data_IF_022136211577
#
_entry.id   IF_022136211577
#
_cell.length_a   1.000
_cell.length_b   1.000
_cell.length_c   1.000
_cell.angle_alpha   90.00
_cell.angle_beta   90.00
_cell.angle_gamma   90.00
#
_symmetry.space_group_name_H-M   'P 1'
#
loop_
_entity.id
_entity.type
_entity.pdbx_description
1 polymer ?
#
# COMPACT_ATOMS: atom_id res chain seq x y z
N UNK A 1 1.32 9.38 -5.11
CA UNK A 1 2.16 8.43 -4.89
C UNK A 1 1.91 7.89 -6.43
N UNK A 2 1.03 7.08 -7.25
CA UNK A 2 1.46 5.94 -7.92
C UNK A 2 0.94 6.57 -9.47
N UNK A 3 0.23 7.89 -9.92
CA UNK A 3 -0.11 8.71 -11.25
C UNK A 3 1.13 8.37 -11.49
N UNK A 4 1.68 9.61 -10.35
CA UNK A 4 3.23 10.42 -10.46
C UNK A 4 4.47 9.12 -10.89
N UNK A 5 4.31 8.09 -10.00
CA UNK A 5 5.35 6.84 -10.19
C UNK A 5 4.85 6.39 -11.54
N UNK A 6 4.04 6.18 -12.25
CA UNK A 6 3.62 5.67 -13.10
C UNK A 6 4.05 6.30 -14.79
N UNK A 7 3.41 7.60 -14.55
CA UNK A 7 4.20 8.68 -15.71
C UNK A 7 5.59 9.07 -15.84
N UNK A 8 6.10 8.81 -14.88
CA UNK A 8 7.49 8.44 -15.23
C UNK A 8 8.60 6.92 -15.66
N UNK A 9 7.39 6.03 -15.99
CA UNK A 9 7.97 5.03 -17.10
C UNK A 9 7.93 5.46 -18.30
N UNK A 10 7.62 6.46 -18.63
CA UNK A 10 8.13 7.37 -20.74
C UNK A 10 9.42 8.22 -19.94
N UNK A 11 10.18 7.83 -20.70
CA UNK A 11 11.54 7.92 -20.56
C UNK A 11 11.36 9.52 -21.54
N UNK A 12 11.84 10.18 -21.44
CA UNK A 12 12.37 11.50 -21.47
C UNK A 12 11.54 12.88 -21.30
N UNK A 13 10.99 13.63 -20.41
CA UNK A 13 10.48 14.85 -20.60
C UNK A 13 10.40 15.24 -19.11
N UNK A 14 11.46 15.61 -18.20
CA UNK A 14 11.29 16.17 -17.03
C UNK A 14 11.82 17.38 -16.74
N UNK A 15 11.69 18.79 -17.60
CA UNK A 15 12.28 19.91 -17.09
C UNK A 15 11.66 20.61 -17.11
N UNK A 16 10.16 20.39 -17.20
CA UNK A 16 9.21 21.77 -16.98
C UNK A 16 7.65 21.44 -15.69
N UNK A 17 8.42 21.25 -14.78
CA UNK A 17 7.24 21.75 -13.55
C UNK A 17 8.00 22.25 -12.23
N UNK A 18 8.97 23.33 -12.10
CA UNK A 18 8.30 24.30 -11.80
C UNK A 18 7.63 25.65 -12.21
N UNK A 19 6.70 26.28 -11.51
CA UNK A 19 5.85 27.64 -11.97
C UNK A 19 4.01 27.09 -12.14
N UNK A 20 3.90 26.47 -10.91
CA UNK A 20 2.19 26.88 -10.37
C UNK A 20 1.84 26.86 -9.12
N UNK A 21 2.34 27.75 -7.84
CA UNK A 21 1.73 28.08 -7.12
C UNK A 21 1.70 29.75 -7.04
N UNK A 22 0.13 29.58 -7.56
CA UNK A 22 -0.75 31.02 -6.98
C UNK A 22 -2.13 30.61 -7.12
N UNK A 23 -3.18 30.74 -6.35
CA UNK A 23 -4.08 31.22 -6.22
C UNK A 23 -5.36 29.67 -6.94
N UNK A 24 -6.60 29.57 -5.93
CA UNK A 24 -7.78 30.44 -5.41
C UNK A 24 -8.31 29.62 -4.44
N UNK A 25 -8.69 30.51 -3.40
CA UNK A 25 -9.26 30.00 -2.27
C UNK A 25 -10.91 30.08 -2.95
N UNK A 26 -11.73 28.65 -2.50
CA UNK A 26 -12.78 28.99 -1.99
C UNK A 26 -13.52 27.71 -1.50
N UNK A 27 -13.91 27.68 -0.49
CA UNK A 27 -15.18 26.49 0.29
C UNK A 27 -16.27 26.41 -0.26
N UNK A 28 -17.44 25.41 0.32
CA UNK A 28 -18.10 24.72 -0.42
C UNK A 28 -19.67 25.05 -0.41
N UNK A 29 -20.32 24.33 -1.24
CA UNK A 29 -21.95 24.43 -1.04
C UNK A 29 -22.67 22.92 -0.70
N UNK A 30 -22.83 22.67 0.51
CA UNK A 30 -23.88 21.98 0.54
C UNK A 30 -24.84 21.63 -0.02
N UNK A 31 -25.67 20.57 -0.51
CA UNK A 31 -27.20 20.83 -0.76
C UNK A 31 -27.73 19.19 -0.78
N UNK A 32 -28.62 18.56 -0.12
CA UNK A 32 -28.90 18.24 0.53
C UNK A 32 -30.76 17.60 0.07
N UNK A 33 -31.38 16.01 0.36
CA UNK A 33 -32.37 15.77 -0.04
C UNK A 33 -32.87 15.70 -1.28
N UNK A 34 -33.58 14.48 -1.89
CA UNK A 34 -34.87 13.70 -1.89
C UNK A 34 -34.36 12.29 -2.26
N UNK A 35 -34.64 11.48 -1.72
CA UNK A 35 -36.12 11.05 -1.11
C UNK A 35 -36.37 10.00 -2.38
N UNK A 36 -36.70 8.78 -2.42
CA UNK A 36 -37.83 7.77 -2.59
C UNK A 36 -37.71 6.20 -2.50
N UNK A 37 -38.02 5.59 -1.56
CA UNK A 37 -38.17 4.41 -1.52
C UNK A 37 -38.73 3.72 -1.81
N UNK A 38 -38.00 2.18 -2.59
CA UNK A 38 -39.39 1.48 -3.10
C UNK A 38 -38.33 -0.10 -2.89
N UNK A 39 -39.07 -0.62 -2.18
CA UNK A 39 -38.93 -2.47 -2.47
C UNK A 39 -40.48 -3.18 -2.02
N UNK A 40 -40.47 -4.33 -2.56
CA UNK A 40 -39.96 -5.57 -2.96
C UNK A 40 -40.89 -6.21 -3.85
N UNK A 41 -40.11 -6.73 -4.96
CA UNK A 41 -41.23 -8.05 -5.66
C UNK A 41 -39.93 -9.12 -5.82
N UNK A 42 -40.76 -10.14 -5.77
CA UNK A 42 -40.07 -11.54 -5.41
C UNK A 42 -40.21 -11.97 -6.93
N UNK A 43 -39.10 -13.29 -6.96
CA UNK A 43 -39.19 -14.24 -7.61
C UNK A 43 -38.02 -14.56 -8.46
N UNK A 44 -37.36 -16.11 -8.79
CA UNK A 44 -37.30 -17.03 -8.52
C UNK A 44 -36.27 -17.96 -8.05
N UNK A 45 -36.38 -19.15 -7.47
CA UNK A 45 -35.53 -20.40 -6.98
C UNK A 45 -35.03 -20.84 -8.43
N UNK A 46 -33.41 -20.62 -9.41
CA UNK A 46 -32.79 -21.36 -9.63
C UNK A 46 -31.88 -23.03 -9.21
N UNK A 47 -32.33 -24.52 -8.85
CA UNK A 47 -32.46 -25.73 -8.87
C UNK A 47 -31.08 -26.01 -9.53
N UNK A 48 -29.87 -26.03 -8.59
CA UNK A 48 -29.14 -27.18 -8.85
C UNK A 48 -28.53 -27.71 -8.21
N UNK A 49 -29.01 -28.84 -9.62
CA UNK A 49 -28.97 -30.40 -8.75
C UNK A 49 -27.23 -30.54 -8.70
N UNK A 50 -26.92 -31.21 -7.70
CA UNK A 50 -25.15 -32.01 -8.11
C UNK A 50 -25.46 -33.07 -7.46
N UNK A 51 -25.99 -34.73 -7.76
CA UNK A 51 -25.57 -36.07 -7.40
C UNK A 51 -24.20 -35.84 -7.62
N UNK A 52 -23.61 -36.67 -6.43
CA UNK A 52 -22.48 -37.07 -7.37
C UNK A 52 -22.00 -37.99 -6.16
N UNK A 53 -21.40 -39.18 -6.49
CA UNK A 53 -21.55 -40.71 -5.79
C UNK A 53 -20.89 -41.05 -4.67
N UNK A 54 -21.39 -41.98 -4.08
CA UNK A 54 -20.73 -42.29 -2.82
C UNK A 54 -19.55 -43.34 -3.53
N UNK A 55 -18.29 -43.09 -2.47
CA UNK A 55 -16.98 -44.37 -2.31
C UNK A 55 -16.71 -43.87 -0.71
N UNK A 56 -17.06 -44.74 0.08
CA UNK A 56 -16.34 -44.56 1.73
C UNK A 56 -14.63 -45.21 1.22
N UNK A 57 -13.64 -44.16 1.69
CA UNK A 57 -13.09 -44.49 2.91
C UNK A 57 -12.53 -43.83 3.92
N UNK A 58 -12.16 -43.09 4.82
CA UNK A 58 -11.25 -43.47 6.11
C UNK A 58 -11.14 -42.05 5.97
N UNK A 59 -11.26 -41.11 7.24
CA UNK A 59 -10.41 -40.43 7.73
C UNK A 59 -11.39 -39.26 8.62
N UNK A 60 -12.01 -39.56 9.33
CA UNK A 60 -13.20 -38.45 10.24
C UNK A 60 -12.27 -37.66 11.16
N UNK A 61 -11.39 -37.20 10.47
CA UNK A 61 -10.41 -35.89 11.43
C UNK A 61 -10.67 -34.43 10.32
N UNK A 62 -10.71 -34.46 9.09
CA UNK A 62 -10.50 -34.03 7.81
C UNK A 62 -11.58 -32.55 7.68
N UNK A 63 -12.74 -33.43 7.49
CA UNK A 63 -14.32 -32.29 7.23
C UNK A 63 -14.79 -31.48 9.09
N UNK A 64 -14.47 -31.95 9.67
CA UNK A 64 -14.81 -31.28 11.07
C UNK A 64 -13.62 -30.04 11.02
N UNK A 65 -12.61 -29.91 11.08
CA UNK A 65 -11.79 -29.06 10.97
C UNK A 65 -11.99 -27.89 9.54
N UNK A 66 -11.97 -28.38 8.39
CA UNK A 66 -12.75 -27.70 7.49
C UNK A 66 -14.16 -26.37 7.37
N UNK A 67 -15.13 -27.74 8.01
CA UNK A 67 -16.98 -27.27 8.74
C UNK A 67 -16.52 -26.08 9.44
N UNK A 68 -15.49 -26.29 10.57
CA UNK A 68 -15.04 -25.68 11.71
C UNK A 68 -14.27 -24.22 11.08
N UNK A 69 -13.50 -24.04 10.14
CA UNK A 69 -12.72 -23.23 9.60
C UNK A 69 -13.88 -22.34 8.68
N UNK A 70 -15.03 -23.07 8.27
CA UNK A 70 -15.86 -22.64 7.24
C UNK A 70 -16.71 -21.59 8.20
N UNK A 71 -17.09 -22.18 8.91
CA UNK A 71 -18.16 -21.09 9.93
C UNK A 71 -17.53 -20.24 10.73
N UNK A 72 -16.05 -20.43 10.76
CA UNK A 72 -15.35 -19.42 11.82
C UNK A 72 -14.78 -18.28 10.49
N UNK A 73 -15.00 -18.47 9.40
CA UNK A 73 -14.78 -17.24 8.15
C UNK A 73 -15.76 -16.50 7.98
N UNK A 74 -16.96 -17.34 8.24
CA UNK A 74 -18.30 -16.69 8.06
C UNK A 74 -18.59 -15.56 9.23
N UNK A 75 -18.35 -16.01 10.00
CA UNK A 75 -18.35 -15.26 11.20
C UNK A 75 -17.53 -14.29 11.52
N UNK A 76 -16.43 -14.75 10.72
CA UNK A 76 -15.73 -13.25 10.54
C UNK A 76 -15.66 -12.26 9.56
N UNK A 77 -16.15 -12.58 8.59
CA UNK A 77 -16.71 -11.81 7.75
C UNK A 77 -18.06 -10.95 8.27
N UNK A 78 -19.04 -11.52 8.69
CA UNK A 78 -20.16 -10.58 9.42
C UNK A 78 -19.59 -9.96 10.17
N UNK A 79 -18.69 -10.34 11.43
CA UNK A 79 -17.99 -9.09 11.70
C UNK A 79 -17.51 -7.89 11.11
N UNK A 80 -16.57 -8.23 10.00
CA UNK A 80 -15.74 -6.89 9.56
C UNK A 80 -16.66 -6.13 8.52
N UNK A 81 -18.17 -7.01 8.43
CA UNK A 81 -19.13 -5.49 7.66
C UNK A 81 -19.60 -5.04 8.91
N UNK A 82 -19.43 -5.01 9.78
CA UNK A 82 -20.20 -4.26 11.37
C UNK A 82 -19.70 -2.42 10.80
N UNK A 83 -20.61 -1.55 10.62
CA UNK A 83 -20.25 -0.44 11.00
C UNK A 83 -19.07 0.11 12.00
N UNK A 84 -20.02 -0.74 13.25
CA UNK A 84 -18.65 -0.13 14.59
C UNK A 84 -17.27 -0.59 14.52
N UNK A 85 -17.16 -1.31 13.24
CA UNK A 85 -15.28 -1.98 13.09
C UNK A 85 -15.06 -1.22 11.93
N UNK A 86 -15.77 -0.09 11.25
CA UNK A 86 -15.33 0.13 9.77
C UNK A 86 -13.59 0.71 10.04
N UNK A 87 -13.18 0.95 11.54
CA UNK A 87 -11.74 0.95 11.92
C UNK A 87 -10.60 -0.08 11.29
N UNK A 88 -11.45 -1.14 11.42
CA UNK A 88 -10.77 -2.29 11.00
C UNK A 88 -10.56 -2.59 9.38
N UNK A 89 -9.22 -2.78 9.07
CA UNK A 89 -8.77 -3.43 7.95
C UNK A 89 -9.61 -4.84 7.40
N UNK A 90 -10.38 -4.84 6.03
CA UNK A 90 -11.03 -5.95 5.89
C UNK A 90 -9.90 -7.28 5.43
N UNK A 91 -8.45 -7.26 6.03
CA UNK A 91 -7.47 -8.17 6.60
C UNK A 91 -6.90 -7.93 7.55
N UNK A 92 -7.45 -8.48 8.90
CA UNK A 92 -6.11 -7.92 9.99
C UNK A 92 -5.66 -9.00 10.21
N UNK A 93 -4.43 -8.41 10.47
CA UNK A 93 -3.51 -9.51 11.39
C UNK A 93 -3.47 -9.10 12.59
N UNK A 94 -3.28 -9.80 13.62
CA UNK A 94 -3.42 -9.91 15.11
C UNK A 94 -2.41 -8.90 15.76
N UNK A 95 -1.53 -8.68 15.10
CA UNK A 95 -0.48 -7.18 14.97
C UNK A 95 -1.34 -6.12 14.80
N UNK A 96 -2.12 -5.76 14.12
CA UNK A 96 -2.43 -5.02 13.52
C UNK A 96 -4.14 -4.31 14.32
N UNK A 97 -4.62 -5.55 15.03
CA UNK A 97 -5.58 -5.25 15.89
C UNK A 97 -4.93 -5.12 17.28
N UNK A 98 -4.01 -5.18 17.55
CA UNK A 98 -3.07 -4.95 18.54
C UNK A 98 -2.52 -3.67 18.61
N UNK A 99 -2.05 -3.23 17.61
CA UNK A 99 -2.04 -1.97 17.47
C UNK A 99 -3.25 -0.49 17.26
N UNK A 100 -4.30 -1.21 16.72
CA UNK A 100 -5.23 -0.38 17.17
C UNK A 100 -6.09 0.05 18.79
N UNK A 101 -5.80 -1.59 19.25
CA UNK A 101 -5.97 -1.44 20.53
C UNK A 101 -5.20 -0.66 21.36
N UNK A 102 -4.18 -0.63 21.09
CA UNK A 102 -3.02 0.09 21.50
C UNK A 102 -2.82 1.71 21.38
N UNK A 103 -3.83 2.12 19.55
CA UNK A 103 -3.86 3.17 19.81
C UNK A 103 -5.06 4.07 20.43
N UNK A 104 -5.89 3.07 20.92
CA UNK A 104 -7.37 3.74 21.89
C UNK A 104 -6.90 3.82 23.40
N UNK A 105 -6.10 3.25 23.73
CA UNK A 105 -4.92 3.05 24.53
C UNK A 105 -3.85 4.18 25.25
N UNK A 106 -3.84 4.47 23.75
CA UNK A 106 -2.58 5.83 24.06
C UNK A 106 -0.86 5.85 23.64
N UNK A 107 -1.25 4.12 23.45
CA UNK A 107 -0.32 3.98 23.20
C UNK A 107 0.79 3.10 21.87
N UNK A 108 0.01 3.72 21.22
CA UNK A 108 0.06 3.80 19.63
C UNK A 108 -0.18 5.81 19.00
N UNK A 109 0.57 5.89 17.94
CA UNK A 109 0.28 7.20 17.49
C UNK A 109 -0.24 7.07 15.78
N UNK A 110 -1.14 7.51 15.29
CA UNK A 110 -1.71 8.02 13.91
C UNK A 110 -0.74 9.00 13.26
N UNK A 111 -0.20 8.68 12.23
CA UNK A 111 0.82 9.49 11.46
C UNK A 111 0.06 9.43 10.39
N UNK A 112 -0.06 11.01 9.49
CA UNK A 112 -0.58 11.28 8.52
C UNK A 112 0.61 11.32 7.30
N UNK A 113 0.51 10.76 6.37
CA UNK A 113 1.28 10.52 4.90
C UNK A 113 0.88 11.35 3.96
N UNK A 114 1.35 12.58 3.63
CA UNK A 114 1.11 13.32 2.79
C UNK A 114 2.14 13.05 1.52
N UNK A 115 0.98 13.12 0.45
CA UNK A 115 1.42 12.06 -0.92
C UNK A 115 2.01 13.54 -1.50
N UNK A 116 2.39 12.76 -3.34
CA UNK A 116 3.04 13.83 -3.81
C UNK A 116 1.63 14.45 -4.73
N UNK A 117 0.96 13.58 -4.69
CA UNK A 117 -0.84 14.17 -5.75
C UNK A 117 -1.26 15.40 -4.25
N UNK A 118 -0.87 15.33 -3.38
CA UNK A 118 -1.76 16.10 -2.34
C UNK A 118 -2.58 15.82 -1.30
N UNK A 119 -3.16 14.68 -1.65
CA UNK A 119 -3.97 13.76 -0.93
C UNK A 119 -3.29 13.18 0.45
N UNK A 120 -3.81 12.68 1.74
CA UNK A 120 -3.65 12.39 2.44
C UNK A 120 -4.06 10.95 2.88
N UNK A 121 -3.09 10.07 4.03
CA UNK A 121 -3.50 8.92 4.57
C UNK A 121 -2.72 8.68 5.68
N UNK A 122 -3.73 7.88 6.31
CA UNK A 122 -3.27 7.63 8.00
C UNK A 122 -2.97 6.12 7.97
N UNK A 123 -1.53 6.21 8.90
CA UNK A 123 -0.90 5.37 9.02
C UNK A 123 -1.08 4.94 10.97
N UNK A 124 -1.50 4.22 11.47
CA UNK A 124 -1.08 3.38 13.18
C UNK A 124 -0.02 2.71 12.88
N UNK A 125 1.11 3.24 14.39
CA UNK A 125 2.36 2.57 14.54
C UNK A 125 2.48 2.77 16.34
N UNK A 126 2.94 1.78 16.54
CA UNK A 126 3.11 1.76 18.01
C UNK A 126 4.40 2.88 18.54
N UNK A 127 4.29 3.80 19.42
CA UNK A 127 5.42 4.92 19.84
C UNK A 127 6.51 4.11 19.84
N UNK A 128 7.12 3.23 20.38
CA UNK A 128 8.35 2.93 20.28
C UNK A 128 8.88 2.61 18.31
N UNK A 129 7.89 2.75 17.42
CA UNK A 129 8.53 2.39 16.08
C UNK A 129 9.52 3.23 15.63
N UNK A 130 10.01 2.41 14.66
CA UNK A 130 11.24 2.98 14.12
C UNK A 130 10.59 3.86 12.27
N UNK A 131 11.37 4.44 11.95
CA UNK A 131 11.56 4.90 10.63
C UNK A 131 11.23 3.86 9.84
N UNK A 132 11.80 2.37 9.54
CA UNK A 132 11.58 1.18 8.75
C UNK A 132 9.84 0.73 8.88
N UNK A 133 9.70 0.50 10.16
CA UNK A 133 8.09 0.65 10.50
C UNK A 133 7.75 1.24 9.51
N UNK A 134 7.15 2.56 10.10
CA UNK A 134 6.76 3.32 8.95
C UNK A 134 6.46 3.18 7.65
N UNK A 135 7.75 2.92 6.99
CA UNK A 135 8.15 2.81 5.95
C UNK A 135 7.19 1.31 5.34
N UNK A 136 7.25 0.42 6.11
CA UNK A 136 6.41 -0.62 5.77
C UNK A 136 4.86 -0.58 6.28
N UNK A 137 4.35 0.29 7.09
CA UNK A 137 2.85 0.36 7.44
C UNK A 137 2.43 1.05 6.32
N UNK A 138 3.38 2.05 5.42
CA UNK A 138 2.93 2.84 4.58
C UNK A 138 3.08 1.84 3.04
N UNK A 139 3.75 1.15 2.97
CA UNK A 139 3.84 -0.05 2.03
C UNK A 139 2.80 -1.01 2.24
N UNK A 140 2.51 -1.22 3.04
CA UNK A 140 0.98 -2.17 3.30
C UNK A 140 -0.10 -1.41 2.69
N UNK A 141 -0.07 -0.29 3.81
CA UNK A 141 -1.48 0.47 3.63
C UNK A 141 -1.84 1.18 2.15
N UNK A 142 -0.85 1.25 1.09
CA UNK A 142 -0.94 1.91 -0.24
C UNK A 142 -1.19 0.36 -0.98
N UNK A 143 -0.44 -0.63 -0.46
CA UNK A 143 -1.00 -1.99 -1.63
C UNK A 143 -2.19 -2.38 -1.19
N UNK A 144 -2.52 -2.35 0.01
CA UNK A 144 -4.41 -2.72 0.34
C UNK A 144 -5.28 -1.51 -0.46
N UNK A 145 -4.93 -0.35 -0.57
CA UNK A 145 -5.86 0.69 -1.17
C UNK A 145 -5.95 0.64 -2.29
N UNK A 146 -4.37 0.35 -3.26
CA UNK A 146 -4.13 0.52 -4.61
C UNK A 146 -4.29 -0.84 -5.38
N UNK A 147 -3.71 -1.50 -4.59
CA UNK A 147 -4.14 -3.27 -5.14
C UNK A 147 -5.52 -3.33 -5.95
N UNK A 148 -6.69 -3.29 -5.12
CA UNK A 148 -7.70 -3.34 -5.89
C UNK A 148 -8.25 -2.46 -7.22
N UNK A 149 -7.67 -1.46 -7.56
CA UNK A 149 -7.63 -0.43 -8.49
C UNK A 149 -6.77 -0.69 -9.62
N UNK A 150 -5.62 -1.50 -9.30
CA UNK A 150 -3.88 -1.74 -10.31
C UNK A 150 -4.00 -3.69 -11.10
N UNK A 151 -5.47 -4.41 -10.67
CA UNK A 151 -5.31 -5.98 -11.45
C UNK A 151 -3.87 -6.74 -10.87
N UNK A 152 -3.15 -6.80 -12.06
CA UNK A 152 -2.19 -7.91 -12.09
C UNK A 152 -0.82 -6.93 -12.08
N UNK A 153 -1.09 -5.13 -11.69
CA UNK A 153 0.20 -4.49 -12.02
C UNK A 153 0.70 -4.65 -10.08
N UNK A 154 2.02 -4.48 -10.33
CA UNK A 154 2.10 -4.49 -8.64
C UNK A 154 3.13 -3.10 -8.26
N UNK A 155 3.18 -2.44 -7.15
CA UNK A 155 4.17 -1.53 -7.01
C UNK A 155 6.01 -2.14 -6.28
N UNK A 156 6.58 -1.34 -6.96
CA UNK A 156 7.81 -1.60 -6.91
C UNK A 156 8.50 -0.75 -5.97
N UNK A 157 8.35 -1.31 -4.50
CA UNK A 157 8.52 -0.53 -3.30
C UNK A 157 10.34 -0.26 -3.24
N UNK A 158 11.19 -0.60 -4.12
CA UNK A 158 12.74 -0.79 -3.84
C UNK A 158 12.94 0.60 -4.92
N UNK A 159 12.05 0.70 -5.85
CA UNK A 159 12.13 1.78 -7.02
C UNK A 159 11.78 2.90 -6.48
N UNK A 160 10.57 3.05 -5.24
CA UNK A 160 10.17 3.97 -4.34
C UNK A 160 10.85 4.47 -3.43
N UNK A 161 12.13 3.43 -2.83
CA UNK A 161 12.58 4.42 -1.93
C UNK A 161 13.93 4.74 -2.38
N UNK A 162 14.24 4.14 -3.54
CA UNK A 162 15.52 4.88 -4.02
C UNK A 162 15.17 6.59 -5.07
N UNK A 163 14.54 6.45 -4.99
CA UNK A 163 13.89 8.04 -5.95
C UNK A 163 13.26 8.74 -4.85
N UNK A 164 12.50 8.46 -3.77
CA UNK A 164 11.78 9.78 -2.47
C UNK A 164 12.36 9.12 -1.17
N UNK A 165 12.13 10.14 -0.48
CA UNK A 165 12.03 9.66 0.73
C UNK A 165 10.77 10.29 2.00
N UNK A 166 10.46 10.41 2.90
CA UNK A 166 10.08 10.93 4.15
C UNK A 166 10.89 12.15 4.61
N UNK A 167 10.01 13.38 4.43
CA UNK A 167 10.14 14.27 5.44
C UNK A 167 9.34 15.01 6.47
N UNK A 168 10.22 15.34 7.35
CA UNK A 168 9.21 15.90 8.84
C UNK A 168 10.14 17.18 9.02
N UNK A 169 9.24 18.62 9.28
CA UNK A 169 9.79 19.03 10.02
C UNK A 169 11.44 19.80 9.47
N UNK A 170 11.42 19.74 7.75
CA UNK A 170 12.74 19.88 7.19
C UNK A 170 13.82 18.88 7.71
N UNK A 171 13.56 17.48 8.40
CA UNK A 171 14.38 16.46 8.07
C UNK A 171 14.15 15.65 7.77
N UNK A 172 15.00 14.83 6.69
CA UNK A 172 14.98 13.71 5.96
C UNK A 172 14.91 12.26 7.10
N UNK A 173 14.23 11.50 6.77
CA UNK A 173 13.89 10.21 7.35
C UNK A 173 14.91 9.23 6.66
N UNK A 174 16.46 9.38 6.97
CA UNK A 174 17.15 8.45 5.90
C UNK A 174 17.81 7.02 7.00
N UNK A 175 17.34 7.61 8.82
CA UNK A 175 17.95 6.42 9.52
C UNK A 175 17.04 5.92 9.80
N UNK A 176 16.80 4.35 8.98
CA UNK A 176 15.95 3.21 9.03
C UNK A 176 15.71 2.78 10.72
N UNK A 177 16.72 2.86 11.31
CA UNK A 177 17.20 2.18 12.85
C UNK A 177 16.44 2.70 13.81
N UNK A 178 16.37 4.64 13.66
CA UNK A 178 15.84 5.99 14.36
C UNK A 178 14.47 5.56 14.56
N UNK A 179 14.19 5.67 15.59
CA UNK A 179 12.58 5.99 16.52
C UNK A 179 12.41 7.37 15.61
N UNK A 180 10.69 6.94 15.48
CA UNK A 180 9.92 8.54 14.94
C UNK A 180 9.78 9.45 15.80
N UNK A 181 10.23 8.94 17.56
CA UNK A 181 10.03 10.40 18.37
C UNK A 181 11.32 11.14 18.43
N UNK A 182 12.42 10.50 18.09
CA UNK A 182 13.93 10.91 18.25
C UNK A 182 13.27 12.08 16.92
N UNK A 183 13.01 12.07 15.66
CA UNK A 183 12.73 13.01 15.17
C UNK A 183 11.71 14.27 15.52
N UNK A 184 11.11 13.80 16.86
CA UNK A 184 9.71 14.84 17.36
C UNK A 184 8.28 14.42 16.40
N UNK A 185 8.22 13.10 15.87
CA UNK A 185 6.85 12.57 15.35
C UNK A 185 6.20 12.41 16.57
N UNK A 186 5.29 12.54 16.61
CA UNK A 186 4.41 12.39 17.58
C UNK A 186 2.67 12.01 17.01
N UNK A 187 1.27 11.69 18.05
CA UNK A 187 0.27 11.73 17.91
C UNK A 187 -0.46 12.71 16.73
N UNK A 188 -0.67 12.70 15.33
CA UNK A 188 -0.90 13.16 14.47
C UNK A 188 -0.44 13.96 13.57
N UNK A 189 0.93 13.24 13.63
CA UNK A 189 2.19 14.30 12.83
C UNK A 189 1.88 14.04 11.39
N UNK A 190 1.91 15.01 10.89
CA UNK A 190 2.46 14.71 9.00
C UNK A 190 3.27 15.13 8.75
N UNK A 191 3.90 13.89 7.84
CA UNK A 191 4.82 13.59 7.41
C UNK A 191 4.71 13.32 6.04
N UNK A 192 5.84 14.06 5.18
CA UNK A 192 5.38 14.48 3.77
C UNK A 192 6.44 13.40 2.84
N UNK A 193 5.96 13.08 1.67
CA UNK A 193 6.74 11.86 0.53
C UNK A 193 6.93 13.30 -0.54
N UNK A 194 8.49 13.26 -0.20
CA UNK A 194 9.84 13.80 -1.17
C UNK A 194 10.33 13.30 -2.49
N UNK A 195 10.38 13.73 -3.73
CA UNK A 195 11.52 13.50 -3.81
C UNK A 195 12.77 13.02 -3.45
N UNK A 196 13.76 12.17 -3.60
CA UNK A 196 14.89 12.08 -3.32
C UNK A 196 15.93 11.50 -4.45
N UNK A 197 16.92 12.28 -5.46
CA UNK A 197 17.85 11.92 -6.07
C UNK A 197 19.06 11.37 -5.02
N UNK A 198 18.99 10.02 -4.74
CA UNK A 198 20.11 9.56 -4.45
C UNK A 198 20.98 9.75 -5.37
N UNK A 199 22.21 10.17 -5.36
CA UNK A 199 23.37 10.80 -5.66
C UNK A 199 24.00 9.07 -5.85
N UNK A 200 23.85 8.50 -7.27
CA UNK A 200 24.29 7.40 -7.49
C UNK A 200 26.13 7.46 -7.58
N UNK A 201 26.75 6.74 -6.99
CA UNK A 201 27.50 6.17 -7.00
C UNK A 201 27.59 5.90 -8.53
N UNK A 202 28.37 6.71 -9.23
CA UNK A 202 28.68 6.34 -10.95
C UNK A 202 28.80 4.96 -11.00
N UNK A 203 28.12 3.86 -11.39
CA UNK A 203 28.47 2.69 -11.78
C UNK A 203 29.16 2.85 -12.81
N UNK A 204 30.21 3.16 -13.06
CA UNK A 204 31.34 2.87 -13.87
C UNK A 204 30.90 1.93 -14.77
N UNK A 205 30.19 1.80 -15.81
CA UNK A 205 30.26 0.86 -17.05
C UNK A 205 31.26 0.11 -16.29
N UNK A 206 31.23 -1.59 -16.53
CA UNK A 206 32.57 -1.99 -16.55
C UNK A 206 32.50 -2.24 -17.79
N UNK A 207 33.35 -1.34 -18.87
CA UNK A 207 33.18 -1.98 -19.87
C UNK A 207 33.75 -3.43 -20.56
N UNK A 208 33.11 -4.04 -20.07
CA UNK A 208 33.61 -5.62 -20.76
C UNK A 208 34.37 -5.63 -21.95
N UNK A 209 35.65 -6.00 -21.67
CA UNK A 209 36.36 -6.42 -21.99
C UNK A 209 36.79 -6.77 -23.85
N UNK A 210 36.05 -6.09 -24.40
CA UNK A 210 35.95 -6.19 -26.21
C UNK A 210 37.22 -7.39 -26.27
N UNK A 211 37.00 -8.78 -26.47
CA UNK A 211 37.85 -9.92 -27.15
C UNK A 211 38.09 -9.45 -28.60
N UNK A 212 39.32 -8.81 -28.82
CA UNK A 212 39.53 -8.59 -30.38
C UNK A 212 39.24 -9.76 -31.17
N UNK A 213 38.33 -10.25 -31.31
CA UNK A 213 38.38 -10.96 -32.65
C UNK A 213 39.47 -10.69 -33.62
N UNK A 214 40.14 -12.23 -33.94
CA UNK A 214 41.76 -12.02 -34.62
C UNK A 214 41.31 -11.05 -35.82
N UNK A 215 42.38 -9.98 -35.95
CA UNK A 215 42.92 -9.79 -37.36
C UNK A 215 43.98 -10.93 -37.05
N UNK A 216 44.02 -11.43 -38.25
CA UNK A 216 44.77 -13.14 -38.80
C UNK A 216 44.40 -13.47 -40.16
N UNK A 217 44.41 -12.90 -41.45
CA UNK A 217 44.52 -13.14 -42.80
C UNK A 217 45.21 -12.23 -43.70
N UNK A 218 46.76 -12.35 -43.16
CA UNK A 218 47.47 -11.42 -44.20
C UNK A 218 47.61 -12.42 -45.70
N UNK A 219 47.18 -11.91 -46.75
CA UNK A 219 47.11 -12.20 -47.94
C UNK A 219 48.78 -12.02 -48.06
N UNK A 220 49.08 -13.42 -48.89
CA UNK A 220 50.56 -13.43 -49.81
C UNK A 220 50.38 -14.98 -50.69
N UNK A 221 50.46 -14.51 -51.96
CA UNK A 221 50.72 -15.23 -53.09
C UNK A 221 49.70 -16.74 -53.44
#
# INVERSE_FOLDING_TARGET
ILETCLETRDCGEIQKFKDAACETRLSPKVEAQDGVLRRPEREMASREKNENDASTSGGGGYEGENMKRARLKSTLSALLDDPILSDVPKMPSLSDVDTLISLELGSAMRISVLKLDGTSFDVVLMNTATVKDLKLAIKKKVNEMEQSKMGHRHISWRHVWANYCLLYHNEKLLNESAALQDFGIRNNSQVQFIPFIAAKQSRRHSRGKKHRFFHGLNKSS
#
